data_IF_625326035839
#
_entry.id   IF_625326035839
#
_cell.length_a   1.000
_cell.length_b   1.000
_cell.length_c   1.000
_cell.angle_alpha   90.00
_cell.angle_beta   90.00
_cell.angle_gamma   90.00
#
_symmetry.space_group_name_H-M   'P 1'
#
loop_
_entity.id
_entity.type
_entity.pdbx_description
1 polymer ?
#
# COMPACT_ATOMS: atom_id res chain seq x y z
N UNK A 1 -21.46 -7.19 10.56
CA UNK A 1 -21.21 -6.60 9.39
C UNK A 1 -20.33 -7.64 8.66
N UNK A 2 -20.69 -8.09 7.71
CA UNK A 2 -19.74 -8.61 6.89
C UNK A 2 -18.46 -7.96 6.21
N UNK A 3 -17.59 -8.90 6.90
CA UNK A 3 -15.88 -8.67 6.63
C UNK A 3 -15.40 -8.31 5.38
N UNK A 4 -15.05 -7.46 4.76
CA UNK A 4 -15.02 -7.12 3.45
C UNK A 4 -13.74 -8.51 2.89
N UNK A 5 -14.35 -9.29 1.68
CA UNK A 5 -13.05 -10.41 1.77
C UNK A 5 -11.86 -9.58 1.63
N UNK A 6 -11.47 -8.62 1.05
CA UNK A 6 -10.32 -7.91 0.70
C UNK A 6 -9.56 -7.68 2.06
N UNK A 7 -10.03 -7.71 3.15
CA UNK A 7 -9.22 -7.72 4.59
C UNK A 7 -8.72 -9.09 4.89
N UNK A 8 -9.57 -9.77 4.51
CA UNK A 8 -8.76 -11.38 4.72
C UNK A 8 -7.92 -11.60 3.63
N UNK A 9 -7.67 -11.27 2.64
CA UNK A 9 -6.40 -11.36 1.74
C UNK A 9 -5.29 -11.27 2.02
N UNK A 10 -4.24 -12.49 1.80
CA UNK A 10 -3.31 -12.18 2.59
C UNK A 10 -2.44 -11.37 1.67
N UNK A 11 -1.52 -10.51 2.07
CA UNK A 11 -0.43 -9.48 1.63
C UNK A 11 0.39 -10.43 0.93
N UNK A 12 1.05 -11.56 0.88
CA UNK A 12 1.43 -12.12 0.12
C UNK A 12 1.35 -12.58 -1.29
N UNK A 13 -0.16 -12.53 -1.19
CA UNK A 13 -1.10 -12.48 -2.77
C UNK A 13 -1.26 -11.30 -3.18
N UNK A 14 -1.36 -10.37 -2.92
CA UNK A 14 -1.45 -8.71 -3.32
C UNK A 14 0.12 -8.66 -3.78
N UNK A 15 1.19 -8.58 -2.61
CA UNK A 15 2.23 -7.81 -3.09
C UNK A 15 2.82 -8.04 -4.26
N UNK A 16 2.48 -9.52 -5.23
CA UNK A 16 3.51 -9.62 -6.22
C UNK A 16 2.63 -9.04 -7.91
N UNK A 17 1.35 -8.20 -6.98
CA UNK A 17 0.50 -8.06 -8.37
C UNK A 17 0.83 -6.72 -8.20
N UNK A 18 1.07 -6.22 -7.10
CA UNK A 18 1.92 -4.53 -7.49
C UNK A 18 3.25 -5.11 -8.33
N UNK A 19 4.28 -5.54 -7.52
CA UNK A 19 5.20 -5.65 -8.22
C UNK A 19 5.05 -5.83 -9.57
N UNK A 20 4.28 -7.12 -10.10
CA UNK A 20 4.49 -6.65 -11.37
C UNK A 20 3.58 -5.83 -12.16
N UNK A 21 2.86 -4.95 -11.76
CA UNK A 21 2.03 -3.71 -12.54
C UNK A 21 3.10 -2.95 -12.35
N UNK A 22 4.14 -2.66 -11.14
CA UNK A 22 4.61 -1.59 -11.55
C UNK A 22 6.39 -1.92 -12.92
N UNK A 23 6.77 -3.67 -12.59
CA UNK A 23 7.77 -3.73 -13.49
C UNK A 23 7.04 -3.85 -15.12
N UNK A 24 6.12 -3.47 -15.35
CA UNK A 24 4.89 -3.74 -16.52
C UNK A 24 5.25 -1.99 -16.77
N UNK A 25 5.56 -1.54 -16.15
CA UNK A 25 6.16 0.19 -16.48
C UNK A 25 7.24 0.97 -16.17
N UNK A 26 8.17 -0.24 -16.20
CA UNK A 26 9.58 0.09 -16.11
C UNK A 26 10.42 0.54 -14.65
N UNK A 27 9.69 0.12 -13.40
CA UNK A 27 9.24 0.46 -12.20
C UNK A 27 10.19 -0.87 -11.43
N UNK A 28 10.72 -0.92 -10.31
CA UNK A 28 11.41 -1.93 -9.43
C UNK A 28 10.76 -2.39 -8.59
N UNK A 29 10.83 -3.71 -7.91
CA UNK A 29 10.62 -4.15 -6.87
C UNK A 29 10.53 -3.10 -5.71
N UNK A 30 12.01 -2.87 -5.72
CA UNK A 30 12.62 -1.90 -4.56
C UNK A 30 11.76 -0.13 -4.43
N UNK A 31 10.76 0.10 -5.18
CA UNK A 31 10.45 0.93 -5.14
C UNK A 31 9.03 1.02 -4.95
N UNK A 32 8.61 -0.71 -4.86
CA UNK A 32 7.14 -0.99 -4.33
C UNK A 32 7.16 -0.76 -2.51
N UNK A 33 8.57 -1.48 -2.35
CA UNK A 33 8.64 -1.92 -0.74
C UNK A 33 9.27 -0.80 -0.10
N UNK A 34 9.98 0.49 -0.78
CA UNK A 34 9.98 1.49 -0.44
C UNK A 34 8.48 2.40 0.20
N UNK A 35 7.67 2.46 -1.18
CA UNK A 35 6.21 2.85 -1.01
C UNK A 35 5.75 2.32 0.61
N UNK A 36 5.59 0.95 0.53
CA UNK A 36 4.94 -0.12 1.64
C UNK A 36 5.98 0.20 3.02
N UNK A 37 6.78 0.49 3.00
CA UNK A 37 7.44 0.38 3.83
C UNK A 37 7.30 2.50 4.55
N UNK A 38 7.59 3.19 3.53
CA UNK A 38 7.38 4.49 3.80
C UNK A 38 5.63 4.56 4.37
N UNK A 39 4.45 4.16 3.97
CA UNK A 39 3.47 4.09 4.54
C UNK A 39 3.19 3.38 5.85
N UNK A 40 3.59 2.40 6.34
CA UNK A 40 3.55 1.66 7.36
C UNK A 40 4.37 1.99 8.42
N UNK A 41 5.70 2.15 8.10
CA UNK A 41 6.62 2.08 9.13
C UNK A 41 7.42 0.98 8.91
N UNK A 42 7.11 -0.44 8.30
CA UNK A 42 7.74 -1.56 8.70
C UNK A 42 8.96 -1.28 7.93
N UNK A 43 10.10 -2.37 8.84
CA UNK A 43 11.21 -2.50 8.29
C UNK A 43 11.73 -3.09 6.97
N UNK A 44 12.65 -3.32 6.18
CA UNK A 44 12.23 -4.78 4.95
C UNK A 44 12.66 -5.88 5.92
N UNK A 45 12.80 -6.19 6.95
CA UNK A 45 12.78 -7.48 7.18
C UNK A 45 11.54 -7.93 8.10
N UNK A 46 10.81 -7.07 8.43
CA UNK A 46 9.57 -7.07 8.89
C UNK A 46 8.68 -7.34 7.70
N UNK A 47 8.63 -6.54 7.09
CA UNK A 47 7.67 -6.53 5.36
C UNK A 47 7.97 -8.15 5.18
N UNK A 48 9.20 -8.41 4.92
CA UNK A 48 9.52 -10.07 4.71
C UNK A 48 8.73 -10.95 5.12
N UNK A 49 9.36 -10.97 6.56
CA UNK A 49 8.60 -11.46 7.83
C UNK A 49 6.91 -11.73 7.32
N UNK A 50 6.12 -10.65 7.53
CA UNK A 50 4.71 -10.63 6.77
C UNK A 50 4.32 -10.99 5.44
N UNK A 51 5.44 -11.30 4.46
CA UNK A 51 4.78 -11.83 3.40
C UNK A 51 5.43 -13.67 3.76
N UNK A 52 6.23 -13.92 4.18
CA UNK A 52 6.42 -15.35 4.39
C UNK A 52 5.43 -16.00 5.29
N UNK A 53 4.87 -15.23 6.64
CA UNK A 53 3.85 -15.38 7.18
C UNK A 53 2.38 -15.31 6.65
N UNK A 54 2.11 -14.76 5.35
CA UNK A 54 0.94 -14.68 4.79
C UNK A 54 0.27 -14.08 5.11
N UNK A 55 0.70 -12.91 6.64
CA UNK A 55 -0.71 -12.65 7.29
C UNK A 55 -1.83 -11.23 6.41
N UNK A 56 -3.11 -11.42 6.55
CA UNK A 56 -4.50 -10.81 5.97
C UNK A 56 -3.68 -9.39 6.06
N UNK A 57 -4.24 -8.49 5.11
CA UNK A 57 -4.13 -6.99 5.19
C UNK A 57 -5.06 -6.29 6.36
N UNK A 58 -5.68 -6.99 7.04
CA UNK A 58 -6.80 -6.20 8.28
C UNK A 58 -5.16 -6.35 9.37
N UNK A 59 -4.72 -7.38 9.48
CA UNK A 59 -3.88 -7.68 10.52
C UNK A 59 -2.47 -6.87 10.23
N UNK A 60 -1.97 -7.19 8.86
CA UNK A 60 -1.16 -6.36 8.18
C UNK A 60 -0.77 -4.86 8.49
N UNK A 61 -1.86 -3.64 8.30
CA UNK A 61 -2.05 -2.54 8.59
C UNK A 61 -2.54 -2.08 10.04
N UNK A 62 -3.07 -3.23 11.13
CA UNK A 62 -3.51 -3.11 12.35
C UNK A 62 -2.03 -3.24 13.21
N UNK A 63 -1.00 -4.26 12.56
CA UNK A 63 0.19 -4.23 13.05
C UNK A 63 1.28 -3.14 13.00
N UNK A 64 1.24 -2.62 11.96
CA UNK A 64 2.24 -1.42 11.41
C UNK A 64 2.26 -0.68 12.31
N UNK A 65 3.93 -0.23 12.59
CA UNK A 65 4.77 0.14 13.73
C UNK A 65 4.55 1.36 13.80
N UNK A 66 4.78 2.50 12.42
CA UNK A 66 3.85 3.10 12.89
C UNK A 66 3.81 4.03 11.17
N UNK A 67 2.11 3.93 11.46
CA UNK A 67 1.49 4.73 9.82
C UNK A 67 2.30 5.81 10.03
N UNK A 68 2.43 6.25 8.28
CA UNK A 68 3.28 7.50 8.29
C UNK A 68 2.12 8.37 8.26
N UNK A 69 2.37 10.00 9.11
CA UNK A 69 1.26 11.09 9.51
C UNK A 69 0.74 11.60 8.09
N UNK A 70 1.81 11.77 6.75
CA UNK A 70 1.97 12.02 5.24
C UNK A 70 1.10 11.14 4.64
N UNK A 71 0.44 10.36 5.00
CA UNK A 71 -0.35 9.53 3.91
C UNK A 71 -1.90 10.01 4.12
N UNK A 72 -2.19 11.38 5.15
CA UNK A 72 -3.59 11.69 5.02
C UNK A 72 -3.39 13.29 3.89
N UNK A 73 -2.32 13.02 3.33
CA UNK A 73 -2.40 13.86 1.72
C UNK A 73 -2.22 12.98 0.87
N UNK A 74 -2.52 11.78 0.67
CA UNK A 74 -3.14 11.27 -0.42
C UNK A 74 -4.32 11.36 -0.87
N UNK A 75 -4.52 11.70 -1.65
CA UNK A 75 -5.97 12.22 -2.31
C UNK A 75 -6.47 11.90 -3.97
N UNK A 76 -7.26 11.64 -3.98
CA UNK A 76 -8.16 11.61 -4.99
C UNK A 76 -8.99 10.13 -5.54
N UNK A 77 -8.95 9.63 -6.98
CA UNK A 77 -9.36 8.15 -7.27
C UNK A 77 -8.57 7.19 -6.96
N UNK A 78 -9.23 5.90 -6.95
CA UNK A 78 -8.58 4.95 -7.19
C UNK A 78 -9.47 3.57 -6.97
N UNK A 79 -9.26 2.83 -7.96
CA UNK A 79 -10.38 1.71 -7.77
C UNK A 79 -12.02 2.47 -8.09
N UNK A 80 -12.05 3.26 -8.80
CA UNK A 80 -13.32 3.79 -8.84
C UNK A 80 -13.70 4.49 -7.71
N UNK A 81 -12.79 4.76 -6.36
CA UNK A 81 -13.54 5.51 -5.26
C UNK A 81 -12.57 6.55 -4.75
N UNK A 82 -12.99 7.52 -4.09
CA UNK A 82 -12.15 8.56 -3.44
C UNK A 82 -11.67 8.62 -2.36
N UNK A 83 -10.04 8.66 -1.92
CA UNK A 83 -9.43 7.52 -1.09
C UNK A 83 -10.01 8.28 0.15
N UNK A 84 -9.79 9.69 0.30
CA UNK A 84 -10.19 10.53 1.25
C UNK A 84 -11.77 11.08 1.83
N UNK A 85 -12.49 10.08 1.25
CA UNK A 85 -13.83 9.77 1.35
C UNK A 85 -14.21 8.35 1.84
N UNK A 86 -13.37 7.86 1.97
CA UNK A 86 -13.79 6.08 2.41
C UNK A 86 -13.76 6.17 3.79
N UNK A 87 -14.76 6.54 4.74
CA UNK A 87 -15.09 5.89 6.49
C UNK A 87 -14.17 4.84 7.44
N UNK A 88 -14.51 3.88 5.75
CA UNK A 88 -13.41 2.57 7.16
C UNK A 88 -11.81 2.41 6.89
N UNK A 89 -11.54 2.80 8.13
CA UNK A 89 -10.09 3.02 8.32
C UNK A 89 -8.81 1.90 7.68
N UNK A 90 -9.40 0.95 7.62
CA UNK A 90 -8.93 -0.61 7.13
C UNK A 90 -8.50 0.22 5.77
N UNK A 91 -9.75 -0.10 4.58
CA UNK A 91 -10.02 0.05 3.45
C UNK A 91 -9.61 1.37 2.85
N UNK A 92 -9.37 2.47 4.06
CA UNK A 92 -8.73 3.76 3.47
C UNK A 92 -7.21 3.24 3.35
N UNK A 93 -6.41 2.62 4.25
CA UNK A 93 -5.39 2.36 4.40
C UNK A 93 -5.02 1.76 3.33
N UNK A 94 -5.54 0.50 2.77
CA UNK A 94 -5.26 -0.51 1.57
C UNK A 94 -5.81 0.42 0.32
N UNK A 95 -6.57 1.27 0.14
CA UNK A 95 -6.59 2.12 -0.94
C UNK A 95 -5.42 3.53 -1.00
N UNK A 96 -4.98 3.63 -0.03
CA UNK A 96 -3.74 4.37 0.19
C UNK A 96 -2.77 4.10 -0.33
N UNK A 97 -2.64 2.61 -0.13
CA UNK A 97 -1.54 1.42 -1.05
C UNK A 97 -1.61 1.92 -2.63
N UNK A 98 -3.00 1.08 -2.69
CA UNK A 98 -3.41 1.23 -4.08
C UNK A 98 -3.09 2.14 -4.76
N UNK A 99 -3.35 3.73 -4.28
CA UNK A 99 -3.21 4.80 -5.06
C UNK A 99 -1.55 5.04 -5.09
N UNK A 100 -0.74 4.85 -4.41
CA UNK A 100 0.52 4.81 -4.35
C UNK A 100 1.09 4.32 -5.58
N UNK A 101 0.85 2.70 -5.29
CA UNK A 101 0.87 1.78 -6.70
C UNK A 101 0.61 2.18 -7.96
N UNK A 102 -0.16 3.06 -8.02
CA UNK A 102 -1.14 3.57 -9.32
C UNK A 102 -0.44 4.55 -9.87
N UNK A 103 -0.10 5.83 -8.56
CA UNK A 103 1.19 6.68 -9.25
C UNK A 103 2.41 6.09 -9.62
N UNK A 104 3.24 5.39 -8.98
CA UNK A 104 4.26 4.57 -9.65
C UNK A 104 4.19 3.67 -11.00
N UNK A 105 3.23 3.13 -11.06
CA UNK A 105 2.77 2.87 -12.62
C UNK A 105 2.33 3.76 -13.58
N UNK A 106 1.43 4.79 -12.85
CA UNK A 106 1.58 6.26 -14.00
C UNK A 106 3.16 6.81 -14.18
N UNK A 107 4.07 6.46 -13.63
CA UNK A 107 5.37 6.80 -13.52
C UNK A 107 5.82 8.04 -13.15
N UNK A 108 4.97 8.35 -12.01
CA UNK A 108 5.32 9.75 -10.91
C UNK A 108 6.37 9.53 -10.71
N UNK A 109 7.03 10.51 -10.01
CA UNK A 109 8.54 10.03 -9.78
C UNK A 109 8.44 9.82 -7.83
N UNK A 110 9.60 9.13 -7.31
CA UNK A 110 9.04 8.79 -5.94
C UNK A 110 9.05 9.79 -4.67
N UNK A 111 9.73 11.07 -5.04
CA UNK A 111 9.47 12.11 -4.01
C UNK A 111 8.57 12.59 -4.18
N UNK A 112 7.36 12.66 -5.65
CA UNK A 112 6.14 13.13 -5.46
C UNK A 112 5.18 11.83 -5.16
N UNK A 113 5.46 10.55 -5.38
CA UNK A 113 4.80 9.55 -4.81
C UNK A 113 4.40 9.28 -3.04
N UNK A 114 5.74 9.65 -2.87
CA UNK A 114 6.25 9.22 -0.89
C UNK A 114 5.99 10.99 -0.41
N UNK A 115 4.95 12.04 -1.06
CA UNK A 115 5.09 13.73 -0.63
C UNK A 115 6.21 13.83 -0.23
N UNK A 116 7.57 13.56 -0.38
CA UNK A 116 8.78 14.33 -0.22
C UNK A 116 8.82 15.61 -1.03
N UNK A 117 8.76 16.84 -0.25
CA UNK A 117 9.36 17.94 -0.73
C UNK A 117 10.18 18.73 -1.81
#
# INVERSE_FOLDING_TARGET
MTKHQIYTMSVARVYPLYVAKAEKKGRTKEEVEEIIRWLTGYSQEELEVHLEKQTDLETFFAEAPQMNPVRAQIKGVVCGVRVEEIEEPIMQEIRYLDKLIDELAKGKAMDKILRKQ
#
